data_IF_630287673133
#
_entry.id   IF_630287673133
#
_cell.length_a   1.000
_cell.length_b   1.000
_cell.length_c   1.000
_cell.angle_alpha   90.00
_cell.angle_beta   90.00
_cell.angle_gamma   90.00
#
_symmetry.space_group_name_H-M   'P 1'
#
loop_
_entity.id
_entity.type
_entity.pdbx_description
1 polymer ?
#
# COMPACT_ATOMS: atom_id res chain seq x y z
N UNK A 1 15.69 -22.84 4.20
CA UNK A 1 15.74 -24.28 4.00
C UNK A 1 14.50 -25.19 4.67
N UNK A 2 14.67 -25.64 6.02
CA UNK A 2 13.63 -25.99 7.02
C UNK A 2 12.18 -25.45 6.71
N UNK A 3 12.33 -24.09 6.24
CA UNK A 3 10.69 -23.01 6.32
C UNK A 3 10.14 -23.60 5.39
N UNK A 4 10.49 -23.40 3.95
CA UNK A 4 9.84 -23.44 3.04
C UNK A 4 9.09 -24.96 2.84
N UNK A 5 9.96 -26.29 3.03
CA UNK A 5 9.88 -27.33 3.43
C UNK A 5 8.56 -27.67 4.53
N UNK A 6 7.96 -27.04 5.64
CA UNK A 6 7.05 -27.15 6.34
C UNK A 6 5.77 -26.84 5.79
N UNK A 7 5.82 -26.04 5.03
CA UNK A 7 4.66 -25.26 4.64
C UNK A 7 4.10 -25.82 3.54
N UNK A 8 4.99 -26.59 2.78
CA UNK A 8 4.37 -26.47 1.12
C UNK A 8 4.55 -25.74 0.08
N UNK A 9 5.60 -24.89 0.24
CA UNK A 9 5.62 -23.86 -0.51
C UNK A 9 7.45 -24.66 -0.84
N UNK A 10 7.16 -25.29 -2.20
CA UNK A 10 8.88 -26.35 -2.33
C UNK A 10 8.97 -24.60 -3.48
N UNK A 11 10.49 -24.92 -2.82
CA UNK A 11 11.39 -23.40 -3.72
C UNK A 11 11.04 -23.67 -5.15
N UNK A 12 10.64 -25.08 -5.82
CA UNK A 12 10.69 -24.94 -7.06
C UNK A 12 9.58 -23.76 -7.64
N UNK A 13 8.44 -23.41 -6.84
CA UNK A 13 7.20 -22.37 -7.11
C UNK A 13 7.97 -21.31 -7.20
N UNK A 14 9.17 -21.07 -6.35
CA UNK A 14 9.79 -19.40 -6.72
C UNK A 14 10.94 -19.36 -7.92
N UNK A 15 11.44 -20.54 -7.45
CA UNK A 15 12.28 -20.69 -8.83
C UNK A 15 12.37 -20.34 -10.59
N UNK A 16 10.98 -20.84 -10.80
CA UNK A 16 10.69 -20.51 -11.77
C UNK A 16 9.94 -19.22 -12.17
N UNK A 17 10.31 -18.23 -11.11
CA UNK A 17 10.04 -16.99 -11.23
C UNK A 17 11.45 -16.48 -11.58
N UNK A 18 12.01 -16.75 -12.91
CA UNK A 18 13.66 -16.33 -12.50
C UNK A 18 13.68 -14.93 -13.16
N UNK A 19 12.98 -14.29 -12.35
CA UNK A 19 12.95 -13.00 -12.73
C UNK A 19 12.77 -12.06 -11.08
N UNK A 20 12.76 -12.48 -10.18
CA UNK A 20 12.55 -12.13 -8.24
C UNK A 20 14.35 -11.92 -8.18
N UNK A 21 14.58 -10.68 -8.74
CA UNK A 21 15.71 -10.03 -8.21
C UNK A 21 16.18 -10.06 -6.11
N UNK A 22 14.81 -10.02 -6.00
CA UNK A 22 15.63 -10.04 -4.08
C UNK A 22 14.21 -10.15 -3.91
N UNK A 23 14.77 -10.88 -2.58
CA UNK A 23 13.19 -11.29 -1.38
C UNK A 23 14.38 -11.41 0.26
N UNK A 24 13.76 -10.37 0.52
CA UNK A 24 14.14 -10.19 2.16
C UNK A 24 12.63 -10.42 2.69
N UNK A 25 13.47 -11.69 3.97
CA UNK A 25 12.30 -11.77 4.86
C UNK A 25 12.67 -12.63 6.21
N UNK A 26 11.97 -12.33 7.05
CA UNK A 26 12.15 -12.34 8.91
C UNK A 26 10.76 -13.79 9.34
N UNK A 27 11.29 -14.19 10.04
CA UNK A 27 10.22 -14.69 10.92
C UNK A 27 10.63 -14.48 12.06
N UNK A 28 9.32 -14.67 13.18
CA UNK A 28 9.18 -15.03 15.01
C UNK A 28 10.26 -16.18 15.50
N UNK A 29 10.00 -16.37 16.36
CA UNK A 29 10.87 -17.58 17.31
C UNK A 29 10.66 -18.91 16.96
N UNK A 30 9.81 -19.00 16.42
CA UNK A 30 9.36 -20.64 15.79
C UNK A 30 9.16 -20.41 14.30
N UNK A 31 9.95 -19.82 13.59
CA UNK A 31 10.08 -19.82 12.03
C UNK A 31 8.50 -19.17 11.33
N UNK A 32 7.45 -18.67 12.17
CA UNK A 32 6.63 -17.86 11.16
C UNK A 32 7.01 -16.83 10.26
N UNK A 33 6.43 -16.76 9.27
CA UNK A 33 7.18 -15.38 8.75
C UNK A 33 6.35 -13.66 8.96
N UNK A 34 6.81 -13.09 8.94
CA UNK A 34 6.59 -12.34 9.83
C UNK A 34 7.04 -10.70 8.94
N UNK A 35 7.94 -10.97 8.03
CA UNK A 35 8.45 -9.50 7.04
C UNK A 35 8.44 -10.65 5.95
N UNK A 36 8.07 -10.18 4.93
CA UNK A 36 8.15 -10.20 3.33
C UNK A 36 8.77 -8.86 2.64
N UNK A 37 9.14 -8.83 2.10
CA UNK A 37 9.64 -7.59 0.78
C UNK A 37 10.00 -8.74 -0.51
N UNK A 38 9.54 -8.63 -1.68
CA UNK A 38 9.77 -9.21 -2.90
C UNK A 38 9.74 -7.89 -3.81
N UNK A 39 10.92 -7.85 -4.89
CA UNK A 39 11.13 -7.53 -5.92
C UNK A 39 11.79 -7.78 -6.72
N UNK A 40 10.67 -7.66 -8.06
CA UNK A 40 10.73 -8.34 -9.31
C UNK A 40 11.72 -7.56 -10.72
N UNK A 41 12.25 -8.10 -11.39
CA UNK A 41 12.91 -7.45 -12.77
C UNK A 41 12.02 -7.08 -13.44
N UNK A 42 12.06 -5.38 -13.51
CA UNK A 42 10.93 -4.91 -14.26
C UNK A 42 11.10 -5.26 -15.97
N UNK A 43 11.75 -5.65 -16.21
CA UNK A 43 12.22 -6.36 -17.87
C UNK A 43 11.30 -8.05 -17.72
N UNK A 44 10.99 -8.65 -17.23
CA UNK A 44 10.39 -9.69 -16.67
C UNK A 44 9.58 -9.90 -17.56
N UNK A 45 8.91 -10.94 -18.04
CA UNK A 45 7.90 -11.25 -19.14
C UNK A 45 7.01 -11.97 -18.29
N UNK A 46 7.58 -12.92 -17.25
CA UNK A 46 6.51 -13.43 -15.88
C UNK A 46 5.89 -12.61 -15.58
N UNK A 47 4.18 -12.41 -15.53
CA UNK A 47 3.88 -11.77 -14.61
C UNK A 47 3.19 -12.35 -13.24
N UNK A 48 3.37 -12.36 -12.48
CA UNK A 48 2.81 -12.45 -11.10
C UNK A 48 1.46 -11.89 -11.28
N UNK A 49 0.36 -12.45 -11.36
CA UNK A 49 -0.74 -11.74 -11.35
C UNK A 49 -2.02 -11.63 -10.27
N UNK A 50 -1.72 -12.75 -9.58
CA UNK A 50 -2.60 -12.82 -7.99
C UNK A 50 -1.34 -13.67 -7.16
N UNK A 51 -1.20 -12.80 -5.88
CA UNK A 51 -0.67 -12.93 -4.76
C UNK A 51 -1.59 -13.68 -3.73
N UNK A 52 -1.48 -14.60 -3.55
CA UNK A 52 -2.13 -15.11 -2.20
C UNK A 52 -1.04 -15.18 -0.67
N UNK A 53 -1.49 -14.48 -0.14
CA UNK A 53 -1.11 -14.55 1.61
C UNK A 53 -1.29 -14.97 2.54
N UNK A 54 -3.08 -15.93 2.65
CA UNK A 54 -2.90 -16.58 3.61
C UNK A 54 -2.23 -17.06 4.27
N UNK A 55 -1.45 -18.15 3.54
CA UNK A 55 -0.68 -19.20 4.55
C UNK A 55 -0.07 -18.21 5.72
N UNK A 56 0.15 -16.63 5.62
CA UNK A 56 1.42 -16.61 6.23
C UNK A 56 0.29 -15.36 7.72
N UNK A 57 -0.18 -15.75 8.29
CA UNK A 57 -1.10 -14.81 9.73
C UNK A 57 -0.13 -14.48 10.44
N UNK A 58 0.71 -14.43 10.34
CA UNK A 58 1.71 -13.68 11.70
C UNK A 58 2.51 -12.77 10.90
N UNK A 59 2.26 -12.60 9.63
CA UNK A 59 2.97 -11.38 8.70
C UNK A 59 2.19 -10.56 9.44
N UNK A 60 3.27 -9.39 9.46
CA UNK A 60 3.35 -7.39 9.92
C UNK A 60 3.58 -6.94 8.84
N UNK A 61 4.71 -7.15 8.19
CA UNK A 61 5.63 -6.30 6.87
C UNK A 61 4.88 -7.05 5.92
N UNK A 62 4.59 -6.63 4.95
CA UNK A 62 4.77 -6.67 3.55
C UNK A 62 5.04 -5.62 2.19
N UNK A 63 5.78 -5.97 1.74
CA UNK A 63 6.14 -4.91 0.39
C UNK A 63 6.35 -5.46 -0.41
N UNK A 64 6.09 -5.20 -1.83
CA UNK A 64 5.76 -5.64 -3.24
C UNK A 64 6.62 -4.30 -3.82
N UNK A 65 7.81 -4.19 -4.43
CA UNK A 65 8.00 -3.05 -5.47
C UNK A 65 8.39 -4.00 -6.84
N UNK A 66 8.21 -3.06 -7.59
CA UNK A 66 8.10 -3.28 -9.26
C UNK A 66 7.01 -4.31 -9.32
N UNK A 67 6.06 -4.84 -8.53
CA UNK A 67 5.31 -5.64 -9.15
C UNK A 67 4.04 -4.93 -9.76
N UNK A 68 4.22 -4.81 -10.96
CA UNK A 68 3.47 -3.86 -12.07
C UNK A 68 1.59 -4.50 -12.50
N UNK A 69 1.93 -5.82 -12.56
CA UNK A 69 0.90 -6.79 -12.64
C UNK A 69 -0.11 -7.10 -11.98
N UNK A 70 0.53 -7.47 -10.50
CA UNK A 70 -0.40 -7.76 -9.81
C UNK A 70 -2.02 -6.98 -9.77
N UNK A 71 -3.30 -8.04 -10.42
CA UNK A 71 -4.55 -7.92 -10.29
C UNK A 71 -5.27 -8.29 -9.23
N UNK A 72 -4.48 -9.08 -7.84
CA UNK A 72 -5.54 -9.20 -6.74
C UNK A 72 -4.41 -9.66 -5.76
N UNK A 73 -4.95 -9.18 -4.56
CA UNK A 73 -4.50 -9.73 -3.77
C UNK A 73 -5.15 -9.38 -2.58
N UNK A 74 -4.78 -10.67 -2.12
CA UNK A 74 -5.96 -10.92 -0.32
C UNK A 74 -4.97 -11.04 0.48
N UNK A 75 -5.31 -10.15 1.35
CA UNK A 75 -4.76 -9.78 3.02
C UNK A 75 -5.61 -10.31 3.85
N UNK A 76 -6.64 -10.81 3.67
CA UNK A 76 -7.97 -11.42 4.82
C UNK A 76 -7.26 -12.26 5.80
N UNK A 77 -6.22 -12.99 5.93
CA UNK A 77 -6.18 -13.26 6.90
C UNK A 77 -4.72 -12.71 7.30
N UNK A 78 -4.32 -11.63 7.06
CA UNK A 78 -2.96 -11.44 7.68
C UNK A 78 -3.07 -10.19 8.70
N UNK A 79 -4.18 -10.77 9.49
CA UNK A 79 -4.44 -9.45 10.61
C UNK A 79 -4.02 -9.20 11.38
N UNK A 80 -2.44 -9.05 11.57
CA UNK A 80 -1.30 -8.67 12.38
C UNK A 80 0.00 -7.70 11.10
N UNK A 81 -1.12 -7.66 10.13
CA UNK A 81 -0.52 -6.32 9.00
C UNK A 81 -0.07 -5.37 9.39
N UNK A 82 0.68 -4.87 10.13
CA UNK A 82 1.15 -3.50 10.41
C UNK A 82 1.90 -2.22 9.41
N UNK A 83 2.56 -3.12 8.08
CA UNK A 83 3.24 -2.03 7.09
C UNK A 83 2.64 -3.01 6.03
N UNK A 84 1.85 -1.90 4.89
CA UNK A 84 1.54 -2.38 3.51
C UNK A 84 2.31 -1.38 2.73
N UNK A 85 3.20 -2.04 1.58
CA UNK A 85 3.79 -1.23 0.55
C UNK A 85 3.69 -1.66 -0.92
N UNK A 86 3.00 -1.61 -1.69
CA UNK A 86 2.50 -2.16 -2.83
C UNK A 86 2.85 -0.96 -3.92
N UNK A 87 3.47 -1.32 -5.39
CA UNK A 87 3.54 -0.78 -6.29
C UNK A 87 2.24 -1.98 -7.70
N UNK A 88 1.26 -1.16 -7.74
CA UNK A 88 0.87 -2.09 -8.88
C UNK A 88 0.08 -1.19 -9.77
N UNK A 89 -0.02 -1.60 -11.24
CA UNK A 89 -0.82 -0.39 -12.16
C UNK A 89 -2.24 -1.13 -12.39
N UNK A 90 -1.96 -2.21 -12.02
CA UNK A 90 -3.38 -3.56 -12.70
C UNK A 90 -3.96 -3.93 -10.99
N UNK A 91 -4.36 -3.79 -10.34
CA UNK A 91 -4.58 -3.96 -8.91
C UNK A 91 -5.59 -2.88 -9.02
N UNK A 92 -7.41 -3.40 -9.38
CA UNK A 92 -8.23 -2.37 -9.39
C UNK A 92 -9.03 -2.14 -8.26
N UNK A 93 -9.08 -3.13 -6.89
CA UNK A 93 -9.60 -3.00 -5.85
C UNK A 93 -8.72 -3.68 -4.56
N UNK A 94 -8.82 -3.01 -3.84
CA UNK A 94 -7.88 -3.80 -2.16
C UNK A 94 -9.13 -3.36 -0.74
N UNK A 95 -8.82 -4.91 -0.39
CA UNK A 95 -10.17 -4.67 0.96
C UNK A 95 -8.95 -4.96 2.05
N UNK A 96 -8.65 -4.06 3.35
CA UNK A 96 -7.60 -3.78 4.48
C UNK A 96 -8.97 -4.02 5.04
N UNK A 97 -9.93 -4.28 5.42
CA UNK A 97 -10.60 -4.35 6.54
C UNK A 97 -10.68 -5.35 7.69
N UNK A 98 -9.43 -6.05 7.46
CA UNK A 98 -9.52 -7.28 7.96
C UNK A 98 -7.72 -7.31 8.41
N UNK A 99 -7.43 -5.68 8.31
CA UNK A 99 -5.97 -5.81 9.03
C UNK A 99 -5.56 -4.37 10.00
N UNK A 100 -6.94 -4.37 11.45
CA UNK A 100 -6.90 -3.74 11.96
C UNK A 100 -5.71 -2.85 12.56
N UNK A 101 -4.50 -3.58 12.65
CA UNK A 101 -2.83 -3.79 13.12
C UNK A 101 -2.33 -2.64 11.93
N UNK A 102 -2.94 -1.83 10.75
CA UNK A 102 -2.37 -1.68 10.43
C UNK A 102 -1.76 -0.12 9.67
N UNK A 103 -0.47 0.07 10.12
CA UNK A 103 0.11 1.43 10.88
C UNK A 103 0.55 2.33 9.66
N UNK A 104 1.25 1.61 8.37
CA UNK A 104 1.30 2.38 7.29
C UNK A 104 0.54 1.48 6.15
N UNK A 105 0.36 2.51 4.95
CA UNK A 105 -0.17 2.14 4.03
C UNK A 105 0.46 2.86 2.36
N UNK A 106 1.17 2.49 1.86
CA UNK A 106 1.77 3.12 0.77
C UNK A 106 0.62 2.61 -0.39
N UNK A 107 0.24 3.14 -1.38
CA UNK A 107 0.07 2.43 -2.96
C UNK A 107 0.38 3.47 -3.87
N UNK A 108 0.93 2.65 -4.93
CA UNK A 108 1.32 3.86 -5.91
C UNK A 108 1.96 2.96 -7.43
N UNK A 109 2.53 3.67 -7.80
CA UNK A 109 3.98 2.99 -9.21
C UNK A 109 5.07 3.81 -9.21
N UNK A 110 5.91 2.80 -10.00
CA UNK A 110 7.15 3.18 -10.03
C UNK A 110 7.38 4.08 -11.02
N UNK A 111 8.70 5.16 -10.93
CA UNK A 111 8.94 6.08 -11.39
C UNK A 111 9.90 5.11 -12.25
N UNK A 112 9.17 4.63 -14.08
CA UNK A 112 10.09 4.22 -15.16
C UNK A 112 10.98 4.43 -15.75
N UNK A 113 11.24 6.51 -15.73
CA UNK A 113 12.52 6.96 -15.98
C UNK A 113 11.47 7.44 -17.32
N UNK A 114 12.15 9.01 -18.33
CA UNK A 114 11.77 9.51 -19.45
C UNK A 114 10.32 10.23 -19.03
N UNK A 115 9.89 11.01 -17.38
CA UNK A 115 8.90 11.49 -17.24
C UNK A 115 7.34 10.57 -17.53
N UNK A 116 7.30 9.42 -17.64
CA UNK A 116 6.21 8.73 -17.98
C UNK A 116 5.51 7.90 -16.28
N UNK A 117 5.01 8.99 -15.78
CA UNK A 117 4.13 8.05 -14.85
C UNK A 117 3.27 7.19 -15.36
N UNK A 118 2.81 5.83 -14.74
CA UNK A 118 1.59 5.29 -15.20
C UNK A 118 1.16 5.18 -14.13
N UNK A 119 -0.38 5.36 -14.71
CA UNK A 119 -1.56 5.63 -13.91
C UNK A 119 -2.08 4.00 -13.13
N UNK A 120 -2.42 3.94 -11.77
CA UNK A 120 -3.04 2.60 -11.35
C UNK A 120 -4.21 2.28 -11.82
N UNK A 121 -4.61 1.56 -11.75
CA UNK A 121 -6.36 0.75 -11.69
C UNK A 121 -7.30 0.83 -10.31
N UNK A 122 -6.67 1.21 -9.40
CA UNK A 122 -7.59 0.93 -7.99
C UNK A 122 -8.38 2.31 -7.77
N UNK A 123 -9.60 2.05 -8.17
CA UNK A 123 -11.01 2.68 -7.72
C UNK A 123 -11.35 2.41 -6.90
N UNK A 124 -11.19 1.06 -6.22
CA UNK A 124 -11.80 0.58 -4.73
C UNK A 124 -11.08 0.28 -3.73
N UNK A 125 -10.82 1.10 -2.70
CA UNK A 125 -10.24 0.58 -1.65
C UNK A 125 -11.02 1.07 -0.36
N UNK A 126 -11.03 -0.24 0.62
CA UNK A 126 -11.46 0.05 1.63
C UNK A 126 -10.56 0.27 2.91
N UNK A 127 -10.56 0.42 3.39
CA UNK A 127 -9.78 0.69 5.21
C UNK A 127 -10.29 0.98 5.61
N UNK A 128 -11.70 0.17 6.00
CA UNK A 128 -12.62 0.35 7.49
C UNK A 128 -11.96 -0.50 8.34
N UNK A 129 -12.33 -0.03 9.69
CA UNK A 129 -11.24 -1.05 10.73
C UNK A 129 -9.87 -0.80 10.83
N UNK A 130 -8.95 0.16 9.46
CA UNK A 130 -7.74 0.14 9.74
C UNK A 130 -7.53 1.46 10.59
N UNK A 131 -8.14 1.39 12.07
CA UNK A 131 -8.27 2.67 13.11
C UNK A 131 -6.49 3.09 13.63
N UNK A 132 -5.32 1.95 13.22
CA UNK A 132 -4.04 2.89 13.89
C UNK A 132 -3.57 3.03 12.85
N UNK A 133 -3.81 3.59 11.67
CA UNK A 133 -3.01 4.43 10.43
C UNK A 133 -2.47 5.71 11.02
N UNK A 134 -1.73 5.67 10.83
CA UNK A 134 -0.22 6.65 11.10
C UNK A 134 0.30 7.06 10.03
N UNK A 135 0.73 6.57 8.82
CA UNK A 135 1.20 7.17 7.54
C UNK A 135 -0.14 6.23 6.35
N UNK A 136 -0.24 7.29 5.40
CA UNK A 136 -0.96 7.22 4.17
C UNK A 136 -0.45 7.61 2.98
N UNK A 137 -0.12 6.97 2.15
CA UNK A 137 0.40 7.33 0.55
C UNK A 137 -0.55 6.76 -0.08
N UNK A 138 -0.77 7.97 -0.94
CA UNK A 138 -1.48 7.30 -2.54
C UNK A 138 -1.10 8.24 -3.72
N UNK A 139 -0.68 6.98 -4.95
CA UNK A 139 -0.15 7.55 -6.02
C UNK A 139 -1.00 7.10 -7.36
N UNK A 140 -0.81 8.26 -8.10
CA UNK A 140 -1.66 7.87 -9.88
C UNK A 140 -2.77 6.66 -9.32
N UNK A 141 -4.10 7.25 -8.72
CA UNK A 141 -4.88 6.20 -8.10
C UNK A 141 -6.24 7.03 -8.98
N UNK A 142 -6.73 6.48 -9.52
CA UNK A 142 -8.51 6.40 -10.08
C UNK A 142 -9.61 7.39 -9.12
N UNK A 143 -9.00 6.63 -7.70
CA UNK A 143 -10.05 6.62 -6.58
C UNK A 143 -10.99 8.05 -6.80
N UNK A 144 -11.83 7.32 -6.25
CA UNK A 144 -13.25 8.64 -5.83
C UNK A 144 -13.28 9.24 -5.08
N UNK A 145 -13.19 8.95 -4.19
CA UNK A 145 -13.08 9.48 -2.58
C UNK A 145 -12.17 8.33 -1.54
N UNK A 146 -11.97 9.35 -0.65
CA UNK A 146 -11.34 8.51 0.80
C UNK A 146 -11.79 9.64 2.52
N UNK A 147 -12.85 8.71 2.56
CA UNK A 147 -13.24 9.14 3.94
C UNK A 147 -11.67 8.77 5.33
N UNK A 148 -11.26 9.91 6.16
CA UNK A 148 -10.44 9.81 6.68
C UNK A 148 -10.90 9.75 8.20
N UNK A 149 -11.98 10.45 8.49
CA UNK A 149 -12.39 10.78 10.16
C UNK A 149 -12.63 9.63 10.42
N UNK A 150 -12.11 8.44 10.27
CA UNK A 150 -11.96 6.91 11.52
C UNK A 150 -10.77 6.91 12.05
N UNK A 151 -9.46 7.76 11.26
CA UNK A 151 -8.00 7.95 11.14
C UNK A 151 -7.57 8.12 12.19
N UNK A 152 -8.22 8.29 13.85
CA UNK A 152 -7.42 9.28 14.61
C UNK A 152 -6.23 9.43 14.85
N UNK A 153 -4.88 8.57 14.80
CA UNK A 153 -3.55 8.28 14.69
C UNK A 153 -2.90 8.85 13.74
N UNK A 154 -3.76 9.22 12.56
CA UNK A 154 -2.62 9.96 11.07
C UNK A 154 -2.36 11.01 11.15
N UNK A 155 -0.79 10.83 11.27
CA UNK A 155 -0.15 11.73 11.38
C UNK A 155 0.37 12.23 10.19
N UNK A 156 0.49 11.30 8.93
CA UNK A 156 1.09 11.99 7.55
C UNK A 156 0.00 11.80 6.76
N UNK A 157 -0.43 12.31 5.55
CA UNK A 157 -0.77 11.98 4.25
C UNK A 157 -0.54 12.72 3.06
N UNK A 158 0.24 11.79 2.01
CA UNK A 158 0.67 12.49 0.80
C UNK A 158 -0.29 11.67 -0.19
N UNK A 159 -0.74 12.46 -1.58
CA UNK A 159 -1.57 12.01 -2.29
C UNK A 159 -1.21 12.80 -3.76
N UNK A 160 -0.12 12.04 -4.39
CA UNK A 160 0.06 12.42 -5.72
C UNK A 160 -0.72 12.13 -6.74
N UNK A 161 -1.15 12.67 -7.89
CA UNK A 161 -2.01 12.45 -8.92
C UNK A 161 -3.41 11.44 -8.70
N UNK A 162 -4.05 11.88 -7.78
CA UNK A 162 -4.81 11.26 -7.96
C UNK A 162 -6.17 12.49 -8.13
N UNK A 163 -6.57 12.65 -9.69
CA UNK A 163 -7.44 13.24 -10.51
C UNK A 163 -8.87 13.39 -9.56
N UNK A 164 -9.24 12.63 -9.33
CA UNK A 164 -10.93 12.30 -9.45
C UNK A 164 -11.23 12.18 -7.86
N UNK A 165 -10.02 12.34 -7.22
CA UNK A 165 -10.02 12.00 -5.17
C UNK A 165 -10.94 13.19 -4.77
N UNK A 166 -12.03 12.71 -4.14
CA UNK A 166 -12.44 13.47 -2.87
C UNK A 166 -12.17 13.37 -1.70
N UNK A 167 -11.55 14.07 -1.15
CA UNK A 167 -10.88 13.77 0.54
C UNK A 167 -12.12 14.17 1.72
N UNK A 168 -12.56 13.26 2.04
CA UNK A 168 -13.86 13.71 3.86
C UNK A 168 -12.98 13.08 4.82
N UNK A 169 -13.96 13.83 5.75
CA UNK A 169 -13.26 13.84 7.31
C UNK A 169 -12.27 14.08 7.73
N UNK A 170 -11.34 15.22 7.06
CA UNK A 170 -9.91 15.66 7.35
C UNK A 170 -10.20 16.76 8.86
N UNK A 171 -11.51 17.55 8.61
CA UNK A 171 -11.75 17.79 10.08
C UNK A 171 -11.72 17.05 11.07
N UNK A 172 -11.62 15.64 11.07
CA UNK A 172 -11.50 14.89 12.17
C UNK A 172 -10.55 14.18 12.33
N UNK A 173 -9.88 14.07 11.27
CA UNK A 173 -8.14 13.60 11.61
C UNK A 173 -7.42 14.75 12.33
N UNK A 174 -7.12 15.30 13.51
CA UNK A 174 -7.02 15.91 14.52
C UNK A 174 -5.45 15.42 14.80
N UNK A 175 -4.68 14.33 14.64
CA UNK A 175 -3.38 13.80 14.64
C UNK A 175 -2.36 14.30 13.80
N UNK A 176 -3.40 14.60 12.26
CA UNK A 176 -2.91 14.76 11.06
C UNK A 176 -1.82 16.07 11.03
N UNK A 177 -0.71 16.15 11.27
CA UNK A 177 0.37 17.27 11.13
C UNK A 177 1.76 17.26 9.77
N UNK A 178 1.48 16.22 8.59
CA UNK A 178 2.27 16.06 7.82
C UNK A 178 1.13 16.26 6.23
N UNK A 179 1.07 17.14 5.64
CA UNK A 179 0.36 17.05 4.48
C UNK A 179 0.63 16.96 3.00
N UNK A 180 0.84 16.19 1.99
CA UNK A 180 0.86 16.64 0.71
C UNK A 180 0.17 16.52 -0.25
N UNK A 181 -0.59 17.47 -1.30
CA UNK A 181 -1.52 16.86 -2.06
C UNK A 181 -0.81 17.88 -3.11
N UNK A 182 -1.20 17.20 -4.68
CA UNK A 182 -1.07 17.88 -5.84
C UNK A 182 -1.89 19.29 -5.79
N UNK A 183 -0.98 20.39 -6.24
CA UNK A 183 -1.54 21.67 -6.27
C UNK A 183 -2.58 21.96 -7.71
N UNK A 184 -3.78 21.32 -7.44
CA UNK A 184 -4.91 21.31 -7.81
C UNK A 184 -5.96 21.80 -7.69
N UNK A 185 -6.94 22.78 -8.40
CA UNK A 185 -8.64 23.29 -8.12
C UNK A 185 -9.17 22.38 -7.08
N UNK A 186 -8.82 21.28 -7.19
CA UNK A 186 -9.92 19.95 -6.58
C UNK A 186 -9.27 20.16 -4.93
N UNK A 187 -8.29 20.73 -4.60
CA UNK A 187 -7.52 20.79 -3.33
C UNK A 187 -7.35 22.07 -2.73
N UNK A 188 -8.02 22.99 -3.55
CA UNK A 188 -7.63 24.70 -3.30
C UNK A 188 -8.81 25.01 -1.79
N UNK A 189 -9.62 24.55 -1.79
CA UNK A 189 -10.86 25.18 -0.55
C UNK A 189 -10.48 24.26 0.68
N UNK A 190 -9.95 23.33 0.39
CA UNK A 190 -9.17 22.64 1.35
C UNK A 190 -7.81 23.53 2.09
N UNK A 191 -7.22 23.52 0.98
CA UNK A 191 -5.65 24.33 1.43
C UNK A 191 -6.25 25.57 2.16
N UNK A 192 -7.12 26.59 1.62
CA UNK A 192 -7.69 28.07 1.92
C UNK A 192 -8.15 27.58 3.88
N UNK A 193 -8.81 26.59 3.88
CA UNK A 193 -8.89 26.33 5.45
C UNK A 193 -8.92 25.35 5.89
N UNK A 194 -7.50 25.15 5.80
CA UNK A 194 -5.92 24.51 6.86
C UNK A 194 -6.56 24.47 8.14
N UNK A 195 -6.77 23.59 8.88
CA UNK A 195 -6.82 23.22 10.44
C UNK A 195 -5.48 24.08 11.23
N UNK A 196 -5.77 24.13 11.96
CA UNK A 196 -4.55 24.75 12.70
C UNK A 196 -3.28 23.78 13.21
N UNK A 197 -4.08 22.71 13.12
CA UNK A 197 -3.21 21.29 13.50
C UNK A 197 -2.03 20.67 12.22
N UNK A 198 -2.08 21.41 11.53
CA UNK A 198 -1.09 21.18 10.15
C UNK A 198 0.09 22.00 10.14
N UNK A 199 1.52 21.28 10.12
CA UNK A 199 2.53 22.08 10.72
C UNK A 199 3.42 21.85 9.18
N UNK A 200 3.32 20.58 8.50
CA UNK A 200 3.76 20.62 7.03
C UNK A 200 3.21 20.58 5.92
N UNK A 201 2.86 21.31 5.04
CA UNK A 201 2.39 21.69 3.54
C UNK A 201 3.32 21.42 3.01
N UNK A 202 2.85 20.45 2.00
CA UNK A 202 3.39 20.63 -0.14
C UNK A 202 2.45 20.32 -0.39
N UNK A 203 2.90 21.26 -1.27
CA UNK A 203 1.93 21.04 -2.69
C UNK A 203 2.77 20.94 -3.87
N UNK A 204 2.48 19.78 -4.56
CA UNK A 204 3.19 19.29 -5.60
C UNK A 204 2.26 19.41 -6.96
#
# INVERSE_FOLDING_TARGET
>A
QEFEESKGWERENWNSYQDVIRTDWNTDEVGRLTHLAIELDWNSKDTISQLDLSAFTELKYFECEEFMNIEKLDVSKNTKLEHLHIYSRNLASLDLSKCPELQYFRFGTLYIGEGSYQNTKLATLNLTGCSKLTELYLEHSPLASLDISSFKQLSRLEIEYCPNLKLQGFDKATSLTYLALPHTEQFADLVKNLPAFIRHLYLQ
#
